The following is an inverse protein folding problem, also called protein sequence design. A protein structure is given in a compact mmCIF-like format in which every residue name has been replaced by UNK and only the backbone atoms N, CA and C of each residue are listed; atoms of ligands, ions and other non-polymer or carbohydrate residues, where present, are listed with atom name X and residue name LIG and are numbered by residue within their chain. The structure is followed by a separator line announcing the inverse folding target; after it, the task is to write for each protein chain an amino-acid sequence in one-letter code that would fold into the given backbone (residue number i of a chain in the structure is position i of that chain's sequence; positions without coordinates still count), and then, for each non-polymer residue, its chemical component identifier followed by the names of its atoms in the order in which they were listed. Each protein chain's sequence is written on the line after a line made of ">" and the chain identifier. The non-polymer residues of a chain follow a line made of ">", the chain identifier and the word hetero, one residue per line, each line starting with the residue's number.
data_IF_498378208768
#
_entry.id   IF_498378208768
#
_cell.length_a   1.000
_cell.length_b   1.000
_cell.length_c   1.000
_cell.angle_alpha   90.00
_cell.angle_beta   90.00
_cell.angle_gamma   90.00
#
_symmetry.space_group_name_H-M   'P 1'
#
loop_
_entity.id
_entity.type
_entity.pdbx_description
1 polymer ?
#
# COMPACT_ATOMS: atom_id res chain seq x y z
N UNK A 1 -22.93 -0.42 -5.46
CA UNK A 1 -21.32 0.44 -5.19
C UNK A 1 -20.30 -0.36 -5.83
N UNK A 2 -19.80 -0.19 -7.11
CA UNK A 2 -18.66 -0.87 -7.94
C UNK A 2 -17.81 -0.72 -7.42
N UNK A 3 -17.74 -2.24 -7.17
CA UNK A 3 -15.75 -2.67 -6.64
C UNK A 3 -14.93 -2.34 -7.24
N UNK A 4 -13.70 -1.95 -7.16
CA UNK A 4 -12.37 -1.81 -8.17
C UNK A 4 -11.85 -3.01 -8.17
N UNK A 5 -11.40 -3.75 -7.30
CA UNK A 5 -11.00 -4.82 -6.92
C UNK A 5 -10.95 -5.64 -5.78
N UNK A 6 -9.83 -6.77 -5.47
CA UNK A 6 -9.67 -7.12 -4.31
C UNK A 6 -8.31 -7.47 -4.19
N UNK A 7 -7.79 -7.12 -2.82
CA UNK A 7 -6.14 -7.55 -2.55
C UNK A 7 -6.24 -8.80 -2.13
N UNK A 8 -5.77 -9.56 -3.11
CA UNK A 8 -5.20 -11.15 -2.36
C UNK A 8 -4.48 -10.77 -1.25
N UNK A 9 -4.38 -12.07 -0.60
CA UNK A 9 -3.89 -12.56 0.50
C UNK A 9 -2.02 -12.26 0.51
N UNK A 10 -2.11 -11.29 1.59
CA UNK A 10 -0.34 -10.87 1.73
C UNK A 10 0.39 -10.80 3.15
N UNK A 11 1.09 -10.65 3.62
CA UNK A 11 1.90 -9.50 5.18
C UNK A 11 3.25 -9.39 4.94
N UNK A 12 2.67 -7.98 5.10
CA UNK A 12 4.44 -7.18 5.00
C UNK A 12 4.45 -6.43 6.45
N UNK A 13 5.69 -5.68 6.31
CA UNK A 13 6.09 -5.23 7.24
C UNK A 13 6.25 -3.78 7.18
N UNK A 14 5.88 -2.83 7.15
CA UNK A 14 5.40 -1.26 6.82
C UNK A 14 5.69 -0.62 8.58
N UNK A 15 7.01 0.75 8.33
CA UNK A 15 7.51 1.48 9.30
C UNK A 15 6.04 2.29 9.45
N UNK A 16 5.82 3.05 10.87
CA UNK A 16 4.30 3.47 11.17
C UNK A 16 3.54 2.79 10.90
N UNK A 17 3.45 1.83 10.41
CA UNK A 17 1.59 0.82 10.27
C UNK A 17 1.05 0.36 11.51
N UNK A 18 1.38 0.73 12.73
CA UNK A 18 0.93 0.67 13.98
C UNK A 18 0.07 1.66 13.80
N UNK A 19 0.40 2.93 13.66
CA UNK A 19 -0.52 4.19 14.12
C UNK A 19 -0.97 4.71 12.63
N UNK A 20 -0.89 4.28 11.32
CA UNK A 20 -1.36 4.67 10.42
C UNK A 20 -2.79 4.58 9.99
N UNK A 21 -3.57 5.01 9.69
CA UNK A 21 -4.95 5.63 9.39
C UNK A 21 -5.28 4.57 8.06
N UNK A 22 -4.35 4.96 6.92
CA UNK A 22 -4.48 4.98 5.97
C UNK A 22 -3.01 4.54 5.44
N UNK A 23 -3.16 3.41 4.22
CA UNK A 23 -2.06 2.60 3.79
C UNK A 23 -2.06 3.15 2.63
N UNK A 24 -1.02 3.27 1.73
CA UNK A 24 -1.20 3.73 0.17
C UNK A 24 -0.36 2.15 -0.64
N UNK A 25 -0.98 1.31 -1.39
CA UNK A 25 -0.81 0.20 -1.54
C UNK A 25 -0.56 0.09 -3.27
N UNK A 26 0.68 -0.62 -3.30
CA UNK A 26 1.25 -0.70 -5.11
C UNK A 26 0.23 -2.25 -5.35
N UNK A 27 -0.71 -2.22 -6.23
CA UNK A 27 -1.25 -3.40 -7.27
C UNK A 27 -0.92 -3.43 -8.15
N UNK A 28 -0.89 -4.73 -8.81
CA UNK A 28 -1.15 -5.30 -10.23
C UNK A 28 -2.07 -5.38 -10.57
N UNK A 29 -3.08 -4.65 -11.29
CA UNK A 29 -4.42 -4.15 -12.04
C UNK A 29 -4.76 -4.73 -13.48
N UNK A 30 -3.51 -4.80 -14.00
CA UNK A 30 -3.59 -5.38 -15.26
C UNK A 30 -2.64 -6.24 -15.47
N UNK A 31 -2.47 -7.89 -15.48
CA UNK A 31 -1.22 -8.43 -15.61
C UNK A 31 -0.87 -8.76 -17.28
N UNK A 32 -1.75 -8.20 -18.11
CA UNK A 32 -1.42 -8.39 -19.55
C UNK A 32 -1.06 -7.27 -20.05
N UNK A 33 -0.89 -6.26 -19.37
CA UNK A 33 0.28 -4.53 -20.00
C UNK A 33 1.28 -4.96 -20.35
N UNK A 34 1.72 -4.44 -21.88
CA UNK A 34 2.71 -4.42 -22.65
C UNK A 34 4.03 -4.71 -21.57
N UNK A 35 4.09 -4.01 -20.16
CA UNK A 35 5.29 -3.65 -19.75
C UNK A 35 4.73 -3.49 -18.00
N UNK A 36 5.32 -4.35 -17.33
CA UNK A 36 5.20 -4.16 -15.54
C UNK A 36 4.37 -2.33 -15.19
N UNK A 37 5.63 -2.17 -15.44
CA UNK A 37 4.89 -0.67 -15.47
C UNK A 37 3.77 -0.17 -15.68
N UNK A 38 2.96 -0.49 -16.82
CA UNK A 38 1.62 0.01 -17.50
C UNK A 38 0.79 -0.83 -16.45
N UNK A 39 0.90 -1.54 -16.14
CA UNK A 39 -0.33 -2.77 -15.41
C UNK A 39 -0.46 -2.94 -13.84
N UNK A 40 0.72 -1.68 -13.22
CA UNK A 40 0.05 -1.32 -11.69
C UNK A 40 -0.90 -0.23 -11.31
N UNK A 41 -1.56 0.02 -10.50
CA UNK A 41 -2.34 1.01 -9.85
C UNK A 41 -2.07 1.32 -8.58
N UNK A 42 -2.27 2.44 -7.46
CA UNK A 42 -2.11 2.79 -6.27
C UNK A 42 -4.06 3.27 -5.36
N UNK A 43 -3.55 2.32 -4.28
CA UNK A 43 -4.91 2.07 -3.87
C UNK A 43 -4.41 2.49 -2.74
N UNK A 44 -5.87 3.46 -2.05
CA UNK A 44 -6.04 3.28 -0.28
C UNK A 44 -6.66 2.39 0.16
N UNK A 45 -6.14 1.72 1.28
CA UNK A 45 -6.53 0.82 2.34
C UNK A 45 -6.51 1.52 3.51
N UNK A 46 -8.00 1.59 4.15
CA UNK A 46 -8.09 2.40 5.72
C UNK A 46 -8.56 1.19 6.48
N UNK A 47 -7.89 1.62 8.12
CA UNK A 47 -8.03 0.43 9.02
C UNK A 47 -9.29 0.92 9.03
N UNK A 48 -9.96 -0.89 9.83
CA UNK A 48 -10.91 -1.02 9.44
C UNK A 48 -12.26 -1.60 8.42
N UNK A 49 -10.96 -1.24 7.17
CA UNK A 49 -11.47 -2.39 5.85
C UNK A 49 -11.43 -4.07 6.39
N UNK A 50 -12.89 -4.66 5.92
CA UNK A 50 -12.52 -5.65 6.01
C UNK A 50 -11.72 -6.49 5.41
N UNK A 51 -10.99 -7.19 6.30
CA UNK A 51 -10.11 -7.89 5.35
C UNK A 51 -8.64 -7.35 5.88
N UNK A 52 -8.80 -6.05 5.93
CA UNK A 52 -7.09 -5.18 6.11
C UNK A 52 -7.29 -5.05 7.81
N UNK A 53 -5.70 -5.94 8.43
CA UNK A 53 -5.94 -6.31 10.08
C UNK A 53 -4.08 -5.76 10.30
N UNK A 54 -4.05 -4.90 11.14
CA UNK A 54 -2.88 -4.19 11.56
C UNK A 54 -2.74 -5.52 12.72
N UNK A 55 -1.11 -6.79 12.44
CA UNK A 55 -1.24 -7.60 13.43
C UNK A 55 0.35 -6.75 14.71
N UNK A 56 1.22 -7.25 14.57
CA UNK A 56 1.84 -6.62 16.06
C UNK A 56 2.83 -5.81 15.61
N UNK A 57 2.89 -4.45 16.81
CA UNK A 57 3.74 -3.81 16.58
C UNK A 57 5.13 -4.77 17.00
N UNK A 58 6.81 -4.39 15.89
CA UNK A 58 7.80 -4.90 16.25
C UNK A 58 8.37 -4.43 16.97
N UNK A 59 9.07 -5.71 17.97
CA UNK A 59 10.60 -4.92 18.77
C UNK A 59 11.65 -4.78 17.92
N UNK A 60 11.98 -3.54 17.61
CA UNK A 60 13.35 -2.98 16.77
C UNK A 60 14.40 -3.19 18.03
N UNK A 61 15.66 -3.54 17.52
CA UNK A 61 16.77 -3.10 17.88
C UNK A 61 17.66 -2.02 18.11
N UNK A 62 17.03 -1.45 16.78
CA UNK A 62 17.60 0.14 16.77
C UNK A 62 16.19 1.17 16.18
N UNK A 63 16.33 2.19 15.87
CA UNK A 63 15.03 3.11 15.71
C UNK A 63 13.62 2.80 16.46
N UNK A 64 14.13 2.50 18.01
CA UNK A 64 12.86 2.43 18.84
C UNK A 64 11.24 3.34 18.87
N UNK A 65 11.97 4.56 18.28
CA UNK A 65 11.08 5.80 18.07
C UNK A 65 10.04 5.36 17.08
N UNK A 66 10.12 5.12 15.97
CA UNK A 66 9.55 4.60 15.15
C UNK A 66 8.98 3.39 14.93
N UNK A 67 7.96 3.30 14.87
CA UNK A 67 6.46 1.75 14.96
C UNK A 67 7.09 1.21 13.81
N UNK A 68 6.97 0.12 13.81
CA UNK A 68 7.15 -0.76 12.47
C UNK A 68 6.02 -2.35 12.92
N UNK A 69 4.95 -2.22 11.91
CA UNK A 69 3.86 -3.05 12.28
C UNK A 69 3.66 -4.15 10.90
N UNK A 70 3.54 -5.40 11.54
CA UNK A 70 2.83 -6.33 10.94
C UNK A 70 1.42 -6.13 10.26
N UNK A 71 1.26 -5.81 8.88
CA UNK A 71 0.11 -5.32 7.83
C UNK A 71 -0.08 -6.97 7.29
N UNK A 72 -1.71 -7.26 7.24
CA UNK A 72 -2.31 -8.64 6.70
C UNK A 72 -2.98 -7.68 5.64
N UNK A 73 -3.44 -8.43 4.51
CA UNK A 73 -4.19 -8.24 3.45
C UNK A 73 -4.80 -9.55 3.15
N UNK A 74 -6.48 -9.67 3.11
CA UNK A 74 -6.67 -11.09 3.33
C UNK A 74 -8.16 -10.73 2.50
N UNK A 75 -8.26 -10.77 1.05
CA UNK A 75 -9.06 -10.67 0.28
C UNK A 75 -9.70 -9.53 0.69
N UNK A 76 -9.07 -8.39 0.95
CA UNK A 76 -9.68 -6.13 1.10
C UNK A 76 -10.49 -5.81 -0.19
N UNK A 77 -11.87 -5.63 0.02
CA UNK A 77 -12.66 -5.51 -1.41
C UNK A 77 -12.36 -3.89 -1.27
N UNK A 78 -12.12 -3.33 -2.55
CA UNK A 78 -12.23 -1.49 -2.24
C UNK A 78 -12.46 -1.47 -3.46
N UNK A 79 -13.60 0.01 -2.86
CA UNK A 79 -14.45 0.37 -3.73
C UNK A 79 -13.44 1.36 -4.78
N UNK A 80 -14.38 1.68 -6.07
CA UNK A 80 -13.71 2.90 -6.80
C UNK A 80 -12.87 3.35 -6.44
N UNK A 81 -13.96 4.40 -5.20
CA UNK A 81 -13.18 5.54 -4.70
C UNK A 81 -11.68 5.21 -3.98
N UNK A 82 -11.49 4.37 -3.81
CA UNK A 82 -10.04 3.84 -3.02
C UNK A 82 -9.05 4.16 -4.27
N UNK A 83 -9.36 4.40 -5.44
CA UNK A 83 -8.33 4.33 -6.59
C UNK A 83 -7.93 5.61 -6.06
N UNK A 84 -6.44 5.71 -6.22
CA UNK A 84 -5.31 6.79 -6.12
C UNK A 84 -4.97 7.13 -7.13
N UNK A 85 -5.37 7.88 -8.06
CA UNK A 85 -5.42 8.60 -9.39
C UNK A 85 -5.93 8.24 -10.38
N UNK A 86 -5.18 8.01 -11.25
CA UNK A 86 -5.57 6.90 -12.72
C UNK A 86 -5.39 5.15 -12.79
N UNK A 87 -5.86 4.59 -12.67
CA UNK A 87 -5.52 2.94 -12.84
C UNK A 87 -4.43 3.28 -14.00
N UNK A 88 -3.64 1.60 -13.60
CA UNK A 88 -2.30 1.49 -14.50
C UNK A 88 -1.31 2.87 -14.66
N UNK A 89 -1.59 3.60 -13.41
CA UNK A 89 -0.38 4.67 -14.02
C UNK A 89 0.71 4.78 -12.38
N UNK A 90 0.11 3.82 -11.64
CA UNK A 90 0.62 4.21 -10.18
C UNK A 90 2.40 3.94 -10.46
N UNK A 91 2.85 3.21 -11.62
CA UNK A 91 4.33 3.12 -11.54
C UNK A 91 4.67 5.22 -12.04
N UNK A 92 4.18 5.47 -12.99
CA UNK A 92 4.16 7.16 -12.68
C UNK A 92 4.63 7.55 -11.86
N UNK A 93 3.53 7.99 -11.06
CA UNK A 93 3.23 8.61 -9.94
C UNK A 93 4.34 7.87 -8.62
N UNK A 94 4.41 6.98 -9.11
CA UNK A 94 5.88 6.13 -8.07
C UNK A 94 7.36 6.92 -8.63
N UNK A 95 7.15 7.15 -9.78
CA UNK A 95 8.76 7.53 -10.11
C UNK A 95 9.08 8.99 -9.86
N UNK A 96 7.38 9.83 -9.75
CA UNK A 96 7.60 11.30 -9.62
C UNK A 96 8.00 11.47 -8.19
N UNK A 97 7.27 10.85 -7.51
CA UNK A 97 7.66 11.06 -5.69
C UNK A 97 8.80 10.23 -4.95
N UNK A 98 9.64 9.28 -5.76
CA UNK A 98 10.90 8.65 -5.35
C UNK A 98 11.59 9.67 -5.66
N UNK A 99 12.49 10.47 -6.12
CA UNK A 99 13.19 11.55 -5.79
C UNK A 99 13.05 12.23 -4.99
N UNK A 100 11.51 12.91 -4.11
CA UNK A 100 11.05 13.75 -3.15
C UNK A 100 11.03 12.46 -1.93
N UNK A 101 11.14 11.48 -1.99
CA UNK A 101 11.13 10.97 -0.69
C UNK A 101 12.49 9.83 -0.31
N UNK A 102 13.21 10.25 -1.20
CA UNK A 102 14.60 9.21 -1.61
C UNK A 102 15.44 10.34 -0.20
N UNK A 103 14.43 12.01 -0.27
CA UNK A 103 15.37 13.49 0.40
C UNK A 103 14.81 12.53 2.02
N UNK A 104 13.39 12.37 2.54
CA UNK A 104 13.20 11.98 3.64
C UNK A 104 13.32 10.82 4.01
N UNK A 105 14.03 10.08 4.15
CA UNK A 105 14.92 8.83 5.18
C UNK A 105 13.57 7.97 5.24
N UNK A 106 12.53 8.53 5.78
CA UNK A 106 11.07 7.49 6.41
C UNK A 106 10.08 7.17 5.90
N UNK A 107 9.71 6.66 4.54
CA UNK A 107 8.56 5.84 3.98
C UNK A 107 8.80 4.81 3.12
N UNK A 108 7.71 3.92 3.42
CA UNK A 108 7.93 2.55 2.40
C UNK A 108 6.86 2.26 1.47
N UNK A 109 6.84 1.96 0.36
CA UNK A 109 5.32 1.68 -0.16
C UNK A 109 5.03 0.34 0.00
#
# INVERSE_FOLDING_TARGET
>A
MEHHGILGVLQVFITNGWLSDVVIVVAVTNREARSPAHGISLFLVENGMKGFIKGRKLHKMGLKAQDTAELFFEDVRLPASALLGEENKGFYYLMQELPQVRSIKDFIF
#
